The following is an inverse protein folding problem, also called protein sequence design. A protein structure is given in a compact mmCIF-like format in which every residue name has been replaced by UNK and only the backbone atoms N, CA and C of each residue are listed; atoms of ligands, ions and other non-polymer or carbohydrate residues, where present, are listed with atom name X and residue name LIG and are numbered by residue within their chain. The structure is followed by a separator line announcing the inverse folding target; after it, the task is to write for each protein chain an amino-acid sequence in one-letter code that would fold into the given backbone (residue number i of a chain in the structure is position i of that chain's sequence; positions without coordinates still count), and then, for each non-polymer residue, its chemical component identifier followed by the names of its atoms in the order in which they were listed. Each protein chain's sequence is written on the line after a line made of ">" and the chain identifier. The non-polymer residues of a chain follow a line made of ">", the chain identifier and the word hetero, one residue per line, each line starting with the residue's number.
data_IF_521102886401
#
_entry.id   IF_521102886401
#
_cell.length_a   1.000
_cell.length_b   1.000
_cell.length_c   1.000
_cell.angle_alpha   90.00
_cell.angle_beta   90.00
_cell.angle_gamma   90.00
#
_symmetry.space_group_name_H-M   'P 1'
#
loop_
_entity.id
_entity.type
_entity.pdbx_description
1 polymer ?
#
# COMPACT_ATOMS: atom_id res chain seq x y z
N UNK A 1 -20.64 -16.54 -13.38
CA UNK A 1 -19.71 -16.22 -14.34
C UNK A 1 -19.56 -14.76 -14.26
N UNK A 2 -20.87 -13.27 -13.74
CA UNK A 2 -20.50 -12.22 -14.50
C UNK A 2 -19.37 -11.60 -13.18
N UNK A 3 -20.14 -12.40 -11.89
CA UNK A 3 -19.29 -11.72 -10.61
C UNK A 3 -18.72 -12.27 -9.66
N UNK A 4 -18.72 -13.46 -10.20
CA UNK A 4 -17.03 -14.19 -9.96
C UNK A 4 -16.15 -13.48 -11.09
N UNK A 5 -16.55 -13.32 -12.38
CA UNK A 5 -15.09 -12.51 -13.33
C UNK A 5 -14.86 -11.04 -12.25
N UNK A 6 -15.95 -9.93 -11.85
CA UNK A 6 -15.14 -9.03 -11.53
C UNK A 6 -14.85 -9.17 -9.92
N UNK A 7 -15.28 -10.13 -9.04
CA UNK A 7 -14.42 -10.81 -8.11
C UNK A 7 -13.08 -10.62 -8.32
N UNK A 8 -12.62 -11.72 -9.33
CA UNK A 8 -11.55 -12.10 -9.42
C UNK A 8 -10.31 -10.34 -10.34
N UNK A 9 -11.44 -9.73 -10.99
CA UNK A 9 -10.56 -8.65 -11.48
C UNK A 9 -10.37 -7.26 -10.49
N UNK A 10 -11.57 -7.26 -9.23
CA UNK A 10 -10.75 -6.57 -8.15
C UNK A 10 -9.77 -7.29 -7.13
N UNK A 11 -9.61 -8.37 -7.06
CA UNK A 11 -8.65 -9.34 -6.11
C UNK A 11 -7.49 -8.81 -7.09
N UNK A 12 -7.28 -9.13 -8.46
CA UNK A 12 -5.82 -9.04 -9.30
C UNK A 12 -5.89 -7.22 -8.96
N UNK A 13 -6.54 -6.35 -9.15
CA UNK A 13 -6.32 -4.92 -8.41
C UNK A 13 -5.85 -5.14 -7.26
N UNK A 14 -6.39 -5.37 -6.15
CA UNK A 14 -5.68 -5.81 -5.01
C UNK A 14 -4.53 -5.92 -4.56
N UNK A 15 -3.63 -6.93 -5.32
CA UNK A 15 -2.94 -7.66 -5.17
C UNK A 15 -1.60 -6.85 -5.87
N UNK A 16 -2.38 -6.35 -7.24
CA UNK A 16 -0.92 -5.08 -7.78
C UNK A 16 -0.92 -3.92 -7.17
N UNK A 17 -1.96 -3.69 -6.19
CA UNK A 17 -1.73 -2.29 -5.36
C UNK A 17 -0.93 -2.82 -3.83
N UNK A 18 -1.30 -3.78 -3.05
CA UNK A 18 -0.35 -5.20 -2.65
C UNK A 18 1.27 -4.38 -2.98
N UNK A 19 1.52 -5.44 -4.04
CA UNK A 19 3.05 -5.17 -4.45
C UNK A 19 3.25 -4.11 -4.56
N UNK A 20 2.80 -3.21 -5.07
CA UNK A 20 3.52 -1.34 -5.30
C UNK A 20 3.72 -1.51 -3.56
N UNK A 21 3.66 -1.24 -2.98
CA UNK A 21 3.58 -0.80 -1.60
C UNK A 21 4.75 -1.65 -1.12
N UNK A 22 4.68 -3.14 -1.72
CA UNK A 22 5.92 -3.65 -1.30
C UNK A 22 7.08 -3.37 -1.90
N UNK A 23 7.05 -3.02 -2.81
CA UNK A 23 7.79 -2.18 -3.78
C UNK A 23 8.38 -1.00 -2.83
N UNK A 24 7.70 0.04 -2.53
CA UNK A 24 8.06 1.14 -1.92
C UNK A 24 8.94 0.64 -0.87
N UNK A 25 8.15 -0.49 0.36
CA UNK A 25 8.96 -0.80 1.45
C UNK A 25 9.83 -0.89 1.10
N UNK A 26 10.43 -1.79 0.20
CA UNK A 26 11.63 -2.39 -0.50
C UNK A 26 12.51 -1.07 -0.73
N UNK A 27 12.42 -0.28 -1.35
CA UNK A 27 13.25 1.25 -1.67
C UNK A 27 13.42 2.00 -0.19
N UNK A 28 12.14 2.03 0.57
CA UNK A 28 12.48 2.45 2.02
C UNK A 28 13.67 1.71 2.63
N UNK A 29 13.33 0.77 2.94
CA UNK A 29 14.19 0.00 3.68
C UNK A 29 15.81 -0.62 2.97
N UNK A 30 16.04 0.42 1.99
CA UNK A 30 17.90 0.34 1.35
C UNK A 30 17.68 2.05 0.96
N UNK A 31 16.89 2.37 1.34
CA UNK A 31 17.35 3.85 1.01
C UNK A 31 18.83 4.50 1.70
N UNK A 32 19.50 4.82 0.61
CA UNK A 32 20.39 5.65 1.19
C UNK A 32 20.60 7.18 0.58
N UNK A 33 21.12 8.25 1.55
CA UNK A 33 21.01 9.52 1.00
C UNK A 33 21.13 10.40 -0.24
N UNK A 34 21.70 9.97 -1.25
CA UNK A 34 21.82 10.30 -2.57
C UNK A 34 20.60 10.15 -3.33
N UNK A 35 19.72 9.34 -3.01
CA UNK A 35 18.47 9.07 -3.34
C UNK A 35 17.10 10.01 -2.42
N UNK A 36 17.44 11.20 -1.58
CA UNK A 36 16.62 11.93 -0.85
C UNK A 36 15.71 12.98 -2.08
N UNK A 37 16.14 13.22 -2.96
CA UNK A 37 15.70 13.90 -4.10
C UNK A 37 14.18 13.16 -4.77
N UNK A 38 14.50 11.57 -4.63
CA UNK A 38 13.08 10.70 -4.54
C UNK A 38 12.16 10.47 -3.48
N UNK A 39 12.17 10.89 -2.63
CA UNK A 39 11.49 10.97 -1.30
C UNK A 39 10.57 11.10 -1.74
N UNK A 40 10.06 12.48 -2.05
CA UNK A 40 8.84 13.31 -1.92
C UNK A 40 7.75 12.37 -2.97
N UNK A 41 8.48 11.90 -4.18
CA UNK A 41 7.94 11.29 -5.45
C UNK A 41 7.09 10.38 -4.84
N UNK A 42 7.84 9.39 -4.17
CA UNK A 42 7.52 8.38 -3.44
C UNK A 42 6.96 7.87 -2.33
N UNK A 43 6.64 8.96 -1.29
CA UNK A 43 5.65 9.61 -0.41
C UNK A 43 4.35 9.82 -1.25
N UNK A 44 4.14 10.29 -1.97
CA UNK A 44 3.11 11.25 -2.95
C UNK A 44 2.63 9.37 -3.42
N UNK A 45 3.55 8.49 -4.00
CA UNK A 45 2.86 7.48 -4.46
C UNK A 45 2.42 6.06 -3.78
N UNK A 46 3.04 6.59 -2.03
CA UNK A 46 2.39 5.96 -1.31
C UNK A 46 1.10 5.91 -0.67
N UNK A 47 0.82 7.13 -0.71
CA UNK A 47 -0.28 7.74 -0.28
C UNK A 47 -1.70 7.07 -1.05
N UNK A 48 -1.10 7.87 -2.94
CA UNK A 48 -2.15 7.24 -3.75
C UNK A 48 -2.10 5.49 -3.74
N UNK A 49 -1.30 4.50 -3.21
CA UNK A 49 -0.93 3.02 -3.59
C UNK A 49 -2.34 3.14 -2.02
N UNK A 50 -2.48 3.79 -0.97
CA UNK A 50 -2.99 3.23 0.13
C UNK A 50 -4.46 3.66 -0.12
N UNK A 51 -4.79 4.57 -0.57
CA UNK A 51 -6.11 5.09 -0.89
C UNK A 51 -6.43 4.32 -2.20
N UNK A 52 -5.92 3.67 -2.86
CA UNK A 52 -6.80 2.43 -4.22
C UNK A 52 -7.08 1.91 -3.26
N UNK A 53 -5.73 1.10 -2.59
CA UNK A 53 -6.42 0.06 -2.15
C UNK A 53 -7.35 -0.07 -0.99
N UNK A 54 -7.80 1.10 -0.50
CA UNK A 54 -9.00 1.27 0.67
C UNK A 54 -9.91 1.42 -0.23
N UNK A 55 -10.21 1.81 -1.85
CA UNK A 55 -11.06 1.58 -2.27
C UNK A 55 -11.26 0.39 -2.88
N UNK A 56 -10.26 -0.23 -3.43
CA UNK A 56 -10.88 -1.81 -3.54
C UNK A 56 -11.28 -2.75 -3.11
N UNK A 57 -10.60 -2.42 -1.93
CA UNK A 57 -10.97 -2.85 -0.60
C UNK A 57 -12.38 -2.96 -0.33
N UNK A 58 -12.97 -2.00 -0.35
CA UNK A 58 -14.24 -1.77 0.04
C UNK A 58 -15.52 -1.96 -0.81
N UNK A 59 -14.76 -1.92 -2.21
CA UNK A 59 -15.77 -2.40 -3.26
C UNK A 59 -15.62 -4.12 -3.35
N UNK A 60 -14.65 -4.41 -2.96
CA UNK A 60 -14.34 -6.06 -2.72
C UNK A 60 -15.18 -6.54 -2.00
N UNK A 61 -15.29 -6.01 -0.41
CA UNK A 61 -15.92 -6.33 0.97
C UNK A 61 -17.30 -6.11 0.52
N UNK A 62 -18.02 -5.47 -0.55
CA UNK A 62 -19.22 -5.22 -0.86
C UNK A 62 -19.51 -6.33 -1.90
N UNK A 63 -18.97 -7.08 -2.44
CA UNK A 63 -19.53 -8.24 -3.61
C UNK A 63 -19.69 -9.51 -2.59
N UNK A 64 -19.30 -9.82 -1.36
CA UNK A 64 -19.15 -10.89 -1.01
C UNK A 64 -19.40 -10.87 0.70
N UNK A 65 -20.51 -11.43 1.22
CA UNK A 65 -20.52 -11.11 3.08
C UNK A 65 -20.62 -12.62 3.93
N UNK A 66 -19.61 -13.46 3.06
CA UNK A 66 -19.32 -14.57 4.08
C UNK A 66 -18.30 -13.84 4.77
N UNK A 67 -19.00 -15.12 5.63
CA UNK A 67 -18.06 -15.19 7.59
C UNK A 67 -16.64 -14.92 7.17
N UNK A 68 -16.09 -16.27 6.58
CA UNK A 68 -14.84 -16.78 6.39
C UNK A 68 -13.97 -15.62 5.51
N UNK A 69 -14.63 -14.49 4.40
CA UNK A 69 -13.97 -13.93 3.53
C UNK A 69 -13.96 -12.38 4.43
N UNK A 70 -14.92 -12.27 5.42
CA UNK A 70 -14.65 -10.99 6.39
C UNK A 70 -13.48 -10.96 6.54
N UNK A 71 -13.49 -12.41 7.62
CA UNK A 71 -12.09 -12.43 8.44
C UNK A 71 -10.98 -11.99 7.23
N UNK A 72 -10.62 -12.82 6.02
CA UNK A 72 -9.40 -12.36 5.31
C UNK A 72 -9.44 -11.24 5.16
N UNK A 73 -10.39 -10.24 5.00
CA UNK A 73 -10.54 -9.35 4.76
C UNK A 73 -9.82 -8.48 5.64
N UNK A 74 -10.52 -8.80 6.81
CA UNK A 74 -9.94 -8.04 8.02
C UNK A 74 -8.40 -8.12 8.06
N UNK A 75 -7.84 -9.72 8.07
CA UNK A 75 -6.63 -9.79 8.05
C UNK A 75 -5.68 -9.17 7.11
N UNK A 76 -6.08 -9.00 5.83
CA UNK A 76 -5.29 -8.36 4.73
C UNK A 76 -5.86 -6.41 5.00
N UNK A 77 -6.70 -5.94 5.51
CA UNK A 77 -6.42 -4.27 5.90
C UNK A 77 -5.51 -4.69 6.78
N UNK A 78 -5.32 -5.34 8.25
CA UNK A 78 -4.52 -4.87 9.41
C UNK A 78 -2.88 -4.70 8.75
N UNK A 79 -2.82 -6.13 7.55
CA UNK A 79 -1.62 -6.31 6.97
C UNK A 79 -0.93 -5.10 6.28
N UNK A 80 -1.75 -4.76 5.21
CA UNK A 80 -1.83 -3.42 4.79
C UNK A 80 -1.41 -2.16 5.20
N UNK A 81 -2.35 -1.17 6.84
CA UNK A 81 -2.07 -0.41 7.33
C UNK A 81 -0.87 -1.05 7.66
N UNK A 82 -0.39 -2.21 8.41
CA UNK A 82 0.86 -2.28 8.92
C UNK A 82 2.08 -1.58 7.90
N UNK A 83 1.55 -2.38 6.78
CA UNK A 83 3.01 -2.18 5.71
C UNK A 83 2.95 -0.98 5.40
N UNK A 84 1.40 -0.02 4.82
CA UNK A 84 1.99 1.66 4.91
C UNK A 84 2.31 2.36 6.02
N UNK A 85 1.83 2.58 7.48
CA UNK A 85 2.41 2.88 8.62
C UNK A 85 4.07 2.90 8.84
N UNK A 86 4.67 1.66 8.29
CA UNK A 86 5.57 1.42 8.69
C UNK A 86 6.45 2.14 7.57
N UNK A 87 6.21 1.90 6.04
CA UNK A 87 6.97 2.37 5.01
C UNK A 87 6.41 4.16 4.85
N UNK A 88 5.93 4.67 5.43
CA UNK A 88 5.83 5.72 6.10
C UNK A 88 6.13 6.55 6.72
N UNK A 89 6.63 5.91 7.98
CA UNK A 89 7.66 6.63 8.67
C UNK A 89 9.21 6.10 8.35
N UNK A 90 9.44 5.46 8.18
CA UNK A 90 10.93 5.10 7.34
C UNK A 90 11.29 6.51 6.23
N UNK A 91 10.19 6.57 5.13
CA UNK A 91 10.25 7.46 4.46
C UNK A 91 10.58 9.32 4.57
N UNK A 92 9.30 9.49 6.00
CA UNK A 92 9.49 10.42 6.58
C UNK A 92 10.81 10.75 7.36
N UNK A 93 11.22 9.57 8.06
CA UNK A 93 12.41 10.30 8.60
C UNK A 93 13.61 10.14 7.49
N UNK A 94 13.75 9.82 6.03
CA UNK A 94 14.22 9.79 5.59
C UNK A 94 14.84 11.21 4.78
N UNK A 95 13.49 12.54 4.65
CA UNK A 95 12.78 13.44 4.05
C UNK A 95 13.82 14.22 5.61
N UNK A 96 13.88 14.19 6.77
CA UNK A 96 13.65 14.88 7.49
C UNK A 96 15.24 14.93 8.24
N UNK A 97 16.55 13.88 7.33
CA UNK A 97 17.70 13.57 7.37
C UNK A 97 18.19 15.07 6.35
N UNK A 98 17.72 14.95 5.46
CA UNK A 98 18.16 16.59 4.86
C UNK A 98 18.57 17.05 4.76
N UNK A 99 17.79 18.24 5.77
CA UNK A 99 18.40 19.81 6.19
C UNK A 99 19.95 19.79 6.70
N UNK A 100 20.97 18.60 7.15
CA UNK A 100 21.84 18.56 7.68
C UNK A 100 23.13 18.48 7.04
N UNK A 101 22.73 18.55 5.44
CA UNK A 101 23.83 18.38 4.76
C UNK A 101 24.49 20.20 4.03
N UNK A 102 23.57 21.12 4.44
CA UNK A 102 24.13 22.25 3.97
C UNK A 102 24.61 23.36 4.90
#
# INVERSE_FOLDING_TARGET
>A
MAEEKRMMDKQRKRDNTVNSLLRLQSFARRYIPEQADEVPSRLEYLEKCWDTFQVIQDEYEAMDSTQELLQNNQDIREAMEELYLQTKSILIAASALLPSLV
#
